data_IF_782681190795
#
_entry.id   IF_782681190795
#
_cell.length_a   1.000
_cell.length_b   1.000
_cell.length_c   1.000
_cell.angle_alpha   90.00
_cell.angle_beta   90.00
_cell.angle_gamma   90.00
#
_symmetry.space_group_name_H-M   'P 1'
#
loop_
_entity.id
_entity.type
_entity.pdbx_description
1 polymer ?
#
# COMPACT_ATOMS: atom_id res chain seq x y z
N UNK A 1 17.67 2.48 -2.87
CA UNK A 1 16.30 1.94 -3.92
C UNK A 1 16.99 0.60 -4.77
N UNK A 2 15.48 -0.37 -4.79
CA UNK A 2 16.28 -1.90 -4.49
C UNK A 2 15.68 -1.72 -6.06
N UNK A 3 15.12 -1.35 -6.88
CA UNK A 3 14.88 -1.97 -8.18
C UNK A 3 15.61 -1.57 -9.59
N UNK A 4 16.48 -0.94 -9.25
CA UNK A 4 17.46 -0.01 -10.01
C UNK A 4 19.17 -0.55 -9.61
N UNK A 5 19.18 -1.58 -8.85
CA UNK A 5 20.65 -1.67 -8.46
C UNK A 5 20.68 -2.53 -8.84
N UNK A 6 22.06 -2.87 -10.31
CA UNK A 6 22.37 -3.84 -10.58
C UNK A 6 23.47 -5.06 -10.06
N UNK A 7 23.50 -5.38 -9.09
CA UNK A 7 24.00 -6.19 -8.16
C UNK A 7 23.12 -6.68 -7.04
N UNK A 8 21.74 -5.81 -7.32
CA UNK A 8 20.22 -6.93 -6.32
C UNK A 8 19.46 -7.52 -7.28
N UNK A 9 19.37 -9.17 -7.11
CA UNK A 9 18.33 -9.41 -7.03
C UNK A 9 16.98 -8.59 -6.82
N UNK A 10 15.63 -8.31 -7.79
CA UNK A 10 14.50 -7.99 -7.30
C UNK A 10 13.98 -9.77 -6.90
N UNK A 11 13.12 -9.29 -5.29
CA UNK A 11 12.03 -10.27 -4.87
C UNK A 11 11.22 -10.82 -6.00
N UNK A 12 10.85 -12.11 -5.99
CA UNK A 12 9.78 -12.87 -7.10
C UNK A 12 8.38 -11.94 -7.07
N UNK A 13 7.87 -12.11 -5.72
CA UNK A 13 6.63 -10.98 -5.96
C UNK A 13 6.69 -9.73 -6.51
N UNK A 14 7.98 -9.33 -6.44
CA UNK A 14 7.85 -7.68 -7.03
C UNK A 14 8.52 -7.90 -8.39
N UNK A 15 9.46 -9.03 -8.84
CA UNK A 15 9.45 -9.08 -9.95
C UNK A 15 8.34 -9.35 -10.87
N UNK A 16 7.43 -10.07 -10.35
CA UNK A 16 5.97 -10.21 -10.93
C UNK A 16 4.87 -8.92 -11.24
N UNK A 17 4.73 -8.61 -9.96
CA UNK A 17 4.16 -7.28 -10.13
C UNK A 17 4.58 -6.57 -11.23
N UNK A 18 5.81 -6.27 -11.36
CA UNK A 18 6.51 -5.01 -12.52
C UNK A 18 6.30 -5.62 -13.95
N UNK A 19 6.39 -7.26 -13.78
CA UNK A 19 5.69 -7.75 -15.18
C UNK A 19 4.68 -7.21 -15.64
N UNK A 20 3.86 -7.65 -14.66
CA UNK A 20 2.29 -7.21 -14.88
C UNK A 20 1.84 -6.24 -15.47
N UNK A 21 3.07 -5.42 -14.60
CA UNK A 21 2.44 -3.36 -14.89
C UNK A 21 3.24 -3.10 -16.28
N UNK A 22 4.34 -3.54 -16.27
CA UNK A 22 5.17 -3.66 -17.97
C UNK A 22 4.06 -4.39 -18.89
N UNK A 23 3.28 -5.13 -18.92
CA UNK A 23 1.98 -5.48 -19.93
C UNK A 23 1.50 -4.87 -19.93
N UNK A 24 0.77 -3.83 -18.82
CA UNK A 24 -0.48 -2.99 -19.05
C UNK A 24 0.17 -1.62 -19.76
N UNK A 25 1.13 -0.98 -19.44
CA UNK A 25 1.94 0.17 -19.52
C UNK A 25 2.22 -0.26 -20.70
N UNK A 26 2.66 -1.02 -21.58
CA UNK A 26 3.24 -0.90 -23.00
C UNK A 26 2.41 -0.26 -24.24
N UNK A 27 1.18 -0.31 -23.72
CA UNK A 27 0.42 0.51 -24.38
C UNK A 27 0.50 1.54 -24.55
N UNK A 28 1.60 2.27 -23.61
CA UNK A 28 1.39 4.20 -23.53
C UNK A 28 2.58 4.30 -23.69
N UNK A 29 3.06 5.35 -23.90
CA UNK A 29 4.04 6.24 -24.47
C UNK A 29 4.31 7.03 -23.39
N UNK A 30 5.18 6.45 -22.66
CA UNK A 30 5.84 7.22 -21.29
C UNK A 30 7.11 7.26 -21.31
N UNK A 31 7.97 8.36 -20.41
CA UNK A 31 8.51 8.34 -19.60
C UNK A 31 8.89 7.88 -18.07
N UNK A 32 10.36 6.87 -18.00
CA UNK A 32 10.16 6.55 -15.89
C UNK A 32 11.25 7.90 -15.76
N UNK A 33 10.54 9.33 -15.09
CA UNK A 33 11.39 9.77 -14.40
C UNK A 33 11.42 9.71 -12.67
N UNK A 34 12.51 9.59 -12.10
CA UNK A 34 13.08 9.62 -10.94
C UNK A 34 12.48 11.76 -10.07
N UNK A 35 11.89 11.73 -9.31
CA UNK A 35 10.93 12.78 -8.66
C UNK A 35 11.57 12.89 -7.34
N UNK A 36 11.85 14.10 -6.72
CA UNK A 36 12.24 13.97 -5.44
C UNK A 36 11.26 13.99 -4.20
N UNK A 37 11.10 13.45 -3.52
CA UNK A 37 9.99 13.14 -2.39
C UNK A 37 9.16 15.03 -1.99
N UNK A 38 10.14 15.62 -1.60
CA UNK A 38 9.63 16.69 -1.10
C UNK A 38 8.63 17.29 -2.36
N UNK A 39 8.92 16.71 -3.84
CA UNK A 39 7.94 17.65 -4.78
C UNK A 39 6.87 16.63 -4.61
N UNK A 40 6.56 15.54 -3.76
CA UNK A 40 5.29 14.24 -4.01
C UNK A 40 4.07 15.20 -3.74
N UNK A 41 4.11 16.26 -3.11
CA UNK A 41 3.15 16.92 -2.35
C UNK A 41 2.01 16.29 -2.83
N UNK A 42 1.72 17.06 -4.38
CA UNK A 42 0.78 16.56 -4.95
C UNK A 42 0.00 15.30 -4.94
N UNK A 43 0.97 14.52 -5.50
CA UNK A 43 0.32 12.92 -5.05
C UNK A 43 0.02 12.16 -3.73
N UNK A 44 1.10 12.80 -2.97
CA UNK A 44 0.12 12.57 -1.68
C UNK A 44 -0.89 13.08 -0.91
N UNK A 45 -1.24 14.00 -1.35
CA UNK A 45 -2.26 15.36 -0.77
C UNK A 45 -3.28 14.23 -1.74
N UNK A 46 -3.72 13.83 -3.34
CA UNK A 46 -4.65 13.42 -4.22
C UNK A 46 -4.82 11.99 -3.73
N UNK A 47 -3.76 11.23 -3.83
CA UNK A 47 -4.06 9.70 -2.77
C UNK A 47 -4.64 9.37 -1.64
N UNK A 48 -4.73 10.48 -0.93
CA UNK A 48 -4.91 10.61 0.61
C UNK A 48 -6.64 11.47 0.94
N UNK A 49 -6.91 12.07 -0.60
CA UNK A 49 -8.50 12.50 -0.82
C UNK A 49 -9.35 11.81 -0.18
N UNK A 50 -10.69 11.68 0.78
CA UNK A 50 -11.27 10.86 1.32
C UNK A 50 -12.19 10.58 -0.28
N UNK A 51 -12.85 9.50 -0.88
CA UNK A 51 -13.05 9.49 -1.79
C UNK A 51 -14.72 9.00 -1.27
N UNK A 52 -15.57 10.01 -1.88
CA UNK A 52 -17.11 10.07 -1.85
C UNK A 52 -18.00 8.62 -2.32
N UNK A 53 -16.95 7.79 -3.05
CA UNK A 53 -17.76 6.87 -3.45
C UNK A 53 -18.37 5.14 -3.47
N UNK A 54 -19.50 5.12 -3.05
CA UNK A 54 -20.18 3.93 -3.38
C UNK A 54 -19.30 2.74 -4.05
N UNK A 55 -18.70 1.90 -2.97
CA UNK A 55 -18.04 0.57 -4.08
C UNK A 55 -18.04 -0.15 -5.07
N UNK A 56 -17.96 0.45 -6.24
CA UNK A 56 -17.55 -0.40 -7.35
C UNK A 56 -16.56 -0.57 -7.19
N UNK A 57 -15.67 -1.36 -6.61
CA UNK A 57 -14.34 -2.53 -6.24
C UNK A 57 -14.58 -3.85 -7.14
N UNK A 58 -14.39 -3.77 -8.04
CA UNK A 58 -14.00 -4.74 -8.72
C UNK A 58 -12.43 -5.39 -8.44
N UNK A 59 -12.82 -6.75 -7.68
CA UNK A 59 -11.67 -7.14 -7.14
C UNK A 59 -10.73 -8.30 -8.00
N UNK A 60 -9.34 -7.46 -8.13
CA UNK A 60 -8.36 -8.41 -9.04
C UNK A 60 -7.99 -8.97 -8.43
N UNK A 61 -6.89 -10.11 -9.26
CA UNK A 61 -6.49 -11.50 -9.34
C UNK A 61 -5.55 -11.20 -7.96
N UNK A 62 -4.54 -10.08 -7.75
CA UNK A 62 -4.01 -9.34 -6.47
C UNK A 62 -4.16 -9.77 -5.35
N UNK A 63 -5.69 -9.62 -5.43
CA UNK A 63 -6.82 -9.18 -4.05
C UNK A 63 -6.78 -10.46 -3.40
N UNK A 64 -7.05 -11.49 -4.26
CA UNK A 64 -7.54 -12.49 -4.13
C UNK A 64 -6.36 -13.36 -3.43
N UNK A 65 -5.02 -13.04 -3.72
CA UNK A 65 -3.47 -13.30 -3.26
C UNK A 65 -3.34 -13.04 -1.87
N UNK A 66 -3.70 -11.36 -1.83
CA UNK A 66 -3.78 -10.44 -0.64
C UNK A 66 -4.13 -10.81 0.34
N UNK A 67 -5.70 -11.01 0.15
CA UNK A 67 -6.70 -11.58 1.27
C UNK A 67 -5.93 -13.31 1.94
N UNK A 68 -5.87 -14.03 0.75
CA UNK A 68 -5.33 -15.28 1.19
C UNK A 68 -3.98 -15.27 2.30
N UNK A 69 -3.23 -14.34 1.74
CA UNK A 69 -2.22 -13.98 2.58
C UNK A 69 -2.20 -13.55 4.03
N UNK A 70 -3.43 -12.63 3.90
CA UNK A 70 -3.88 -11.68 5.03
C UNK A 70 -4.34 -13.20 6.10
N UNK A 71 -5.19 -13.74 5.56
CA UNK A 71 -6.36 -14.82 6.27
C UNK A 71 -4.95 -16.04 7.27
N UNK A 72 -3.78 -15.70 6.21
CA UNK A 72 -2.75 -17.04 6.59
C UNK A 72 -1.84 -16.28 8.28
N UNK A 73 -1.78 -14.93 8.25
CA UNK A 73 -1.29 -14.35 9.14
C UNK A 73 -1.66 -14.98 10.81
N UNK A 74 -0.41 -14.84 11.57
CA UNK A 74 -0.80 -16.06 12.81
C UNK A 74 -1.17 -14.95 14.13
N UNK A 75 -1.82 -13.59 13.71
CA UNK A 75 -2.39 -12.83 13.87
C UNK A 75 -3.75 -11.71 13.50
N UNK A 76 -4.74 -12.11 13.94
CA UNK A 76 -5.68 -11.65 13.71
C UNK A 76 -6.22 -9.88 13.63
N UNK A 77 -6.92 -8.92 13.41
CA UNK A 77 -7.11 -8.12 13.15
C UNK A 77 -7.89 -7.84 14.74
N UNK A 78 -8.33 -8.44 15.45
CA UNK A 78 -8.85 -8.78 16.52
C UNK A 78 -8.18 -8.45 18.21
N UNK A 79 -6.92 -9.51 17.72
CA UNK A 79 -6.07 -9.37 18.48
C UNK A 79 -4.69 -8.34 18.59
N UNK A 80 -4.98 -7.50 16.98
CA UNK A 80 -4.00 -6.76 16.96
C UNK A 80 -4.51 -5.70 17.95
N UNK A 81 -6.02 -5.48 17.49
CA UNK A 81 -6.64 -3.92 18.22
C UNK A 81 -6.55 -4.39 19.55
N UNK A 82 -6.81 -5.38 20.38
CA UNK A 82 -6.53 -5.28 21.99
C UNK A 82 -5.03 -5.43 22.40
N UNK A 83 -4.43 -6.21 21.79
CA UNK A 83 -2.79 -5.14 22.13
C UNK A 83 -2.40 -4.06 21.68
N UNK A 84 -2.86 -2.95 21.20
CA UNK A 84 -2.67 -2.07 20.32
C UNK A 84 -3.70 -1.11 21.94
N UNK A 85 -4.95 -1.90 22.46
CA UNK A 85 -5.18 -0.99 23.45
C UNK A 85 -4.76 -1.19 24.76
N UNK A 86 -3.93 -1.98 24.76
CA UNK A 86 -3.00 -2.52 25.92
C UNK A 86 -1.72 -1.56 26.12
N UNK A 87 -1.29 -1.40 24.81
CA UNK A 87 -0.16 -0.62 25.10
C UNK A 87 -0.17 0.66 24.77
N UNK A 88 0.65 1.53 26.12
CA UNK A 88 0.50 2.92 26.21
C UNK A 88 1.12 4.03 25.24
N UNK A 89 1.90 3.17 24.53
CA UNK A 89 2.90 3.99 23.35
C UNK A 89 2.07 4.49 22.49
N UNK A 90 1.25 3.08 21.12
CA UNK A 90 0.48 3.43 20.31
C UNK A 90 -0.90 3.71 20.46
N UNK A 91 -1.65 2.93 21.95
CA UNK A 91 -2.36 3.64 22.09
C UNK A 91 -3.44 5.02 21.69
N UNK A 92 -2.71 5.86 22.12
CA UNK A 92 -3.21 7.17 21.81
C UNK A 92 -3.13 7.06 20.00
N UNK A 93 -3.07 6.33 19.13
CA UNK A 93 -3.48 6.62 17.91
C UNK A 93 -4.48 5.89 17.27
N UNK A 94 -5.31 5.41 18.74
CA UNK A 94 -6.48 4.55 18.26
C UNK A 94 -7.43 5.66 17.99
N UNK A 95 -7.72 6.87 18.55
CA UNK A 95 -8.89 8.09 18.35
C UNK A 95 -8.20 8.67 16.68
N UNK A 96 -7.09 8.68 16.69
CA UNK A 96 -6.34 9.21 15.48
C UNK A 96 -7.27 8.25 13.98
N UNK A 97 -6.55 7.28 14.10
CA UNK A 97 -7.25 6.27 13.28
C UNK A 97 -8.72 6.27 12.85
N UNK A 98 -9.33 5.84 13.92
CA UNK A 98 -11.01 6.39 14.11
C UNK A 98 -11.29 7.41 13.28
N UNK A 99 -10.88 8.47 13.48
CA UNK A 99 -11.17 9.90 13.38
C UNK A 99 -10.67 10.88 12.29
N UNK A 100 -9.93 10.06 11.64
CA UNK A 100 -9.00 10.40 10.72
C UNK A 100 -8.31 11.58 10.77
N UNK A 101 -7.71 11.95 12.57
CA UNK A 101 -7.33 13.38 12.43
C UNK A 101 -5.40 13.49 12.54
N UNK A 102 -4.97 14.20 11.81
CA UNK A 102 -3.71 14.28 11.36
C UNK A 102 -2.55 14.78 12.25
N UNK A 103 -1.66 14.26 12.80
CA UNK A 103 -0.53 14.60 13.95
C UNK A 103 -0.02 15.74 12.77
#
# INVERSE_FOLDING_TARGET
MHIFNPKKGIPAMSAMRMQHYATFLQAFDYEIIYRNTQLHGNADATSRLPVTTKSDYTMEEADVIQLNLIEQLPVTSKELGDATGRDDTVKMLIPALKNGSRS
#
